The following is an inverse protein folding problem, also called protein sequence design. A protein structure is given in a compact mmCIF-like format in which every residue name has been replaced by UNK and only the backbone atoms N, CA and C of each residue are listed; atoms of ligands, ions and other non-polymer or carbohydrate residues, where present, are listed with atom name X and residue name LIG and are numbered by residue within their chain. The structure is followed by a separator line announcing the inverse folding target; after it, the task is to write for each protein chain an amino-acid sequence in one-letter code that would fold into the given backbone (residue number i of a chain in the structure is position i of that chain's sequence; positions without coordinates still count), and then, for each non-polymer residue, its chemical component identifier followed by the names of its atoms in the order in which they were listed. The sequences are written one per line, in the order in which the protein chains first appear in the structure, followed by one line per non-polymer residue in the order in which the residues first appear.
data_IF_743423918726
#
_entry.id   IF_743423918726
#
_cell.length_a   1.000
_cell.length_b   1.000
_cell.length_c   1.000
_cell.angle_alpha   90.00
_cell.angle_beta   90.00
_cell.angle_gamma   90.00
#
_symmetry.space_group_name_H-M   'P 1'
#
loop_
_entity.id
_entity.type
_entity.pdbx_description
1 polymer ?
#
# COMPACT_ATOMS: atom_id res chain seq x y z
N UNK A 1 -0.89 7.39 -12.92
CA UNK A 1 -1.90 6.83 -11.71
C UNK A 1 -2.27 6.88 -10.50
N UNK A 2 -3.44 7.08 -9.92
CA UNK A 2 -4.02 7.79 -8.65
C UNK A 2 -3.87 6.84 -7.77
N UNK A 3 -3.82 7.12 -6.82
CA UNK A 3 -3.72 6.09 -5.35
C UNK A 3 -5.73 5.91 -5.30
N UNK A 4 -5.91 4.99 -5.19
CA UNK A 4 -7.72 4.35 -5.05
C UNK A 4 -8.14 4.61 -4.10
N UNK A 5 -9.07 4.60 -3.15
CA UNK A 5 -9.85 4.75 -1.90
C UNK A 5 -10.29 3.22 -2.25
N UNK A 6 -9.85 2.83 -1.40
CA UNK A 6 -10.45 1.46 -0.60
C UNK A 6 -11.22 1.46 0.61
N UNK A 7 -12.85 0.55 0.26
CA UNK A 7 -13.46 0.26 1.12
C UNK A 7 -13.73 -1.07 1.21
N UNK A 8 -15.24 -1.10 2.27
CA UNK A 8 -15.47 -2.33 2.70
C UNK A 8 -15.93 -3.27 1.38
N UNK A 9 -16.64 -2.41 0.38
CA UNK A 9 -16.99 -2.59 -0.96
C UNK A 9 -16.77 -2.69 -2.09
N UNK A 10 -15.35 -2.70 -2.13
CA UNK A 10 -14.20 -3.02 -3.19
C UNK A 10 -13.50 -3.79 -2.92
N UNK A 11 -12.64 -3.81 -1.78
CA UNK A 11 -12.03 -4.41 -1.39
C UNK A 11 -11.75 -5.65 -2.06
N UNK A 12 -12.82 -6.76 -2.16
CA UNK A 12 -12.48 -8.20 -2.72
C UNK A 12 -12.15 -7.44 -4.33
N UNK A 13 -12.61 -6.63 -4.96
CA UNK A 13 -12.27 -7.33 -6.46
C UNK A 13 -11.10 -5.66 -6.82
N UNK A 14 -11.11 -5.03 -6.08
CA UNK A 14 -9.76 -4.08 -6.31
C UNK A 14 -8.21 -5.04 -5.79
N UNK A 15 -8.43 -5.86 -4.75
CA UNK A 15 -7.69 -6.01 -3.55
C UNK A 15 -7.11 -7.30 -4.00
N UNK A 16 -8.33 -8.33 -3.66
CA UNK A 16 -7.86 -9.59 -3.32
C UNK A 16 -8.01 -10.00 -4.97
N UNK A 17 -8.97 -9.96 -5.86
CA UNK A 17 -8.84 -10.24 -7.22
C UNK A 17 -7.87 -9.75 -8.28
N UNK A 18 -7.39 -9.02 -7.63
CA UNK A 18 -5.98 -8.24 -8.55
C UNK A 18 -5.13 -9.01 -9.23
N UNK A 19 -4.85 -8.63 -10.20
CA UNK A 19 -3.80 -9.85 -11.00
C UNK A 19 -2.15 -9.20 -10.77
N UNK A 20 -2.17 -8.23 -10.36
CA UNK A 20 -0.97 -7.00 -10.19
C UNK A 20 -1.21 -7.09 -8.59
N UNK A 21 0.20 -7.11 -8.15
CA UNK A 21 0.28 -6.29 -6.54
C UNK A 21 -0.22 -5.18 -6.00
N UNK A 22 -0.68 -5.21 -5.21
CA UNK A 22 -1.63 -3.97 -4.24
C UNK A 22 -0.81 -3.81 -3.26
N UNK A 23 -0.36 -2.63 -3.45
CA UNK A 23 -0.18 -1.92 -1.39
C UNK A 23 -0.91 -1.19 -1.11
N UNK A 24 -1.70 -1.27 -0.07
CA UNK A 24 -2.21 -0.48 0.69
C UNK A 24 -1.80 -0.17 1.95
N UNK A 25 -2.06 1.62 2.11
CA UNK A 25 -1.38 2.56 3.44
C UNK A 25 -2.98 2.66 3.76
N UNK A 26 -2.97 2.17 5.21
CA UNK A 26 -4.04 2.45 6.17
C UNK A 26 -3.45 3.57 6.84
N UNK A 27 -4.16 4.49 6.93
CA UNK A 27 -3.98 5.89 7.50
C UNK A 27 -5.41 6.43 8.16
N UNK A 28 -5.17 7.64 9.16
CA UNK A 28 -6.23 8.56 9.36
C UNK A 28 -5.93 9.90 9.01
N UNK A 29 -6.53 10.73 9.05
CA UNK A 29 -7.01 12.26 9.01
C UNK A 29 -6.13 13.13 9.66
N UNK A 30 -5.81 12.30 11.32
CA UNK A 30 -5.45 13.22 12.37
C UNK A 30 -4.05 12.49 12.90
N UNK A 31 -3.59 11.63 11.91
CA UNK A 31 -2.15 10.80 11.84
C UNK A 31 -0.95 11.85 11.52
N UNK A 32 -0.40 12.92 12.06
CA UNK A 32 0.80 13.18 11.69
C UNK A 32 1.55 12.58 10.28
N UNK A 33 2.54 11.24 10.66
CA UNK A 33 3.28 10.48 9.79
C UNK A 33 2.39 9.71 8.67
N UNK A 34 1.13 10.03 8.93
CA UNK A 34 0.56 9.66 7.26
C UNK A 34 0.29 10.92 6.58
N UNK A 35 0.64 11.93 7.08
CA UNK A 35 0.64 13.01 6.50
C UNK A 35 2.36 13.14 5.44
N UNK A 36 3.02 12.40 5.90
CA UNK A 36 4.37 11.70 5.67
C UNK A 36 4.44 11.17 4.48
N UNK A 37 3.47 10.13 5.01
CA UNK A 37 3.73 8.80 4.12
C UNK A 37 2.81 9.16 2.68
N UNK A 38 1.67 9.49 2.68
CA UNK A 38 0.89 10.14 2.13
C UNK A 38 1.41 10.31 0.85
N UNK A 39 2.44 11.37 0.06
CA UNK A 39 3.06 12.05 -1.05
C UNK A 39 3.84 11.07 -1.52
N UNK A 40 4.38 10.32 -0.47
CA UNK A 40 5.24 9.13 -0.75
C UNK A 40 4.67 8.04 -1.86
N UNK A 41 3.31 7.72 -1.22
CA UNK A 41 2.66 6.86 -1.86
C UNK A 41 2.08 7.06 -3.61
N UNK A 42 1.41 8.52 -3.39
CA UNK A 42 1.07 9.55 -4.64
C UNK A 42 2.26 8.96 -6.01
N UNK A 43 3.65 9.88 -5.59
CA UNK A 43 4.81 9.47 -6.39
C UNK A 43 4.97 8.15 -7.00
N UNK A 44 4.84 7.16 -5.77
CA UNK A 44 5.34 5.66 -6.69
C UNK A 44 3.84 5.43 -7.11
N UNK A 45 3.04 5.75 -6.89
CA UNK A 45 1.69 5.31 -8.07
C UNK A 45 1.42 5.90 -9.03
N UNK A 46 2.44 7.23 -9.37
CA UNK A 46 2.17 8.01 -10.61
C UNK A 46 3.47 7.31 -11.34
N UNK A 47 4.62 6.73 -10.69
CA UNK A 47 6.02 6.00 -11.20
C UNK A 47 5.59 4.17 -11.64
N UNK A 48 4.73 3.59 -10.71
CA UNK A 48 4.33 2.12 -11.27
C UNK A 48 3.05 1.88 -11.59
N UNK A 49 2.75 1.80 -12.98
CA UNK A 49 1.66 1.54 -13.40
C UNK A 49 1.59 0.09 -13.39
N UNK A 50 2.40 -1.19 -12.86
CA UNK A 50 2.04 -2.19 -12.81
C UNK A 50 1.62 -2.31 -11.23
N UNK A 51 2.01 -1.74 -10.69
CA UNK A 51 1.02 -2.38 -8.89
C UNK A 51 0.09 -1.14 -8.51
N UNK A 52 -0.90 -1.60 -7.90
CA UNK A 52 -2.09 -1.24 -7.48
C UNK A 52 -1.62 -0.53 -6.02
N UNK A 53 -2.04 0.47 -6.26
CA UNK A 53 -1.87 1.49 -5.02
C UNK A 53 -3.45 2.08 -4.47
N UNK A 54 -3.45 2.14 -3.30
CA UNK A 54 -4.55 2.16 -2.32
C UNK A 54 -4.50 2.96 -1.03
N UNK A 55 -5.17 3.32 -0.74
CA UNK A 55 -5.37 4.03 0.78
C UNK A 55 -6.90 3.44 1.08
N UNK A 56 -6.63 3.04 2.60
CA UNK A 56 -7.03 2.89 3.81
C UNK A 56 -7.82 4.05 4.82
N UNK A 57 -8.80 3.88 5.19
CA UNK A 57 -8.72 5.12 6.20
C UNK A 57 -9.52 4.45 7.15
N UNK A 58 -9.04 4.02 8.37
CA UNK A 58 -9.28 3.47 9.17
C UNK A 58 -10.19 3.79 10.53
N UNK A 59 -10.47 4.98 10.00
CA UNK A 59 -11.91 5.60 10.96
C UNK A 59 -12.81 5.44 10.32
N UNK A 60 -13.16 5.10 8.64
CA UNK A 60 -14.10 4.85 7.84
C UNK A 60 -14.29 3.31 8.07
N UNK A 61 -13.50 2.51 7.77
CA UNK A 61 -13.11 0.90 7.65
C UNK A 61 -12.73 0.29 8.75
N UNK A 62 -12.97 0.75 9.94
CA UNK A 62 -12.86 -0.40 10.88
C UNK A 62 -12.35 -1.67 10.69
N UNK A 63 -13.92 -2.38 10.19
CA UNK A 63 -13.81 -4.04 9.84
C UNK A 63 -12.29 -4.07 9.08
N UNK A 64 -12.18 -3.68 8.51
CA UNK A 64 -10.50 -3.93 7.31
C UNK A 64 -9.30 -3.57 8.27
N UNK A 65 -9.46 -2.45 8.71
CA UNK A 65 -8.72 -2.49 10.33
C UNK A 65 -8.29 -3.55 10.65
N UNK A 66 -9.73 -4.10 11.66
CA UNK A 66 -9.62 -5.14 12.15
C UNK A 66 -9.30 -6.21 11.77
N UNK A 67 -9.19 -7.15 10.53
CA UNK A 67 -9.16 -8.23 10.16
C UNK A 67 -7.73 -7.77 9.92
N UNK A 68 -7.16 -6.59 9.55
CA UNK A 68 -5.56 -7.03 8.84
C UNK A 68 -4.95 -6.68 9.87
N UNK A 69 -5.34 -6.40 11.46
CA UNK A 69 -4.42 -6.41 12.93
C UNK A 69 -4.00 -5.13 12.77
N UNK A 70 -4.64 -3.85 12.43
CA UNK A 70 -3.77 -2.70 12.18
C UNK A 70 -4.12 -2.39 13.99
N UNK A 71 -2.66 -2.15 14.27
CA UNK A 71 -2.38 -1.14 15.52
C UNK A 71 -1.57 0.20 15.64
N UNK A 72 -1.21 -0.16 14.97
CA UNK A 72 -0.68 1.57 14.49
C UNK A 72 -0.66 2.57 13.11
N UNK A 73 -0.56 3.61 12.77
CA UNK A 73 -0.31 3.96 11.79
C UNK A 73 0.51 4.79 11.30
N UNK A 74 1.14 5.67 10.14
CA UNK A 74 0.93 4.47 8.96
C UNK A 74 1.22 3.23 8.73
N UNK A 75 0.60 1.64 8.51
CA UNK A 75 1.09 0.67 7.69
C UNK A 75 0.74 0.09 6.36
N UNK A 76 1.93 -0.07 6.06
CA UNK A 76 1.83 -0.80 4.69
C UNK A 76 1.70 -1.97 4.44
N UNK A 77 0.19 -2.06 3.75
CA UNK A 77 0.65 -4.04 3.64
C UNK A 77 0.21 -4.40 1.65
N UNK A 78 1.67 -5.14 1.63
CA UNK A 78 1.41 -5.44 0.06
C UNK A 78 0.85 -6.93 -0.12
N UNK A 79 -0.07 -7.19 -0.75
CA UNK A 79 -0.73 -7.93 -1.38
C UNK A 79 -0.76 -8.80 -2.63
N UNK A 80 -0.56 -9.86 -3.04
CA UNK A 80 -0.23 -10.74 -3.97
C UNK A 80 -0.82 -11.62 -4.32
N UNK A 81 -2.09 -12.09 -5.23
CA UNK A 81 -2.47 -13.35 -5.96
C UNK A 81 -3.38 -13.35 -4.54
N UNK A 82 -4.07 -12.13 -3.81
CA UNK A 82 -5.22 -12.59 -2.76
C UNK A 82 -4.76 -12.42 -1.17
N UNK A 83 -2.78 -12.48 -1.10
CA UNK A 83 -2.16 -13.11 -0.05
C UNK A 83 -1.30 -11.68 0.60
N UNK A 84 -1.33 -12.14 1.60
CA UNK A 84 0.06 -10.45 2.52
C UNK A 84 1.03 -11.28 2.02
N UNK A 85 1.85 -10.41 1.55
CA UNK A 85 2.90 -11.32 1.22
C UNK A 85 4.16 -10.10 2.02
N UNK A 86 3.72 -9.04 2.82
CA UNK A 86 4.56 -7.80 3.65
C UNK A 86 3.84 -7.36 3.85
N UNK A 87 4.61 -6.72 5.18
CA UNK A 87 3.90 -5.32 5.95
C UNK A 87 4.60 -4.74 6.79
N UNK A 88 4.64 -3.48 7.08
CA UNK A 88 5.48 -2.23 7.54
C UNK A 88 4.43 -1.55 8.17
N UNK A 89 4.92 -1.11 9.54
CA UNK A 89 4.49 0.13 10.10
C UNK A 89 5.68 1.11 10.62
N UNK A 90 4.89 2.26 10.50
CA UNK A 90 5.28 3.45 10.51
C UNK A 90 6.02 4.17 9.11
N UNK A 91 6.68 5.53 8.69
CA UNK A 91 6.58 5.97 7.56
C UNK A 91 7.78 5.26 7.29
N UNK A 92 7.70 4.99 5.67
CA UNK A 92 8.75 4.21 5.34
C UNK A 92 9.19 4.42 3.52
N UNK A 93 10.15 4.75 3.42
CA UNK A 93 10.89 5.95 2.27
C UNK A 93 10.40 5.15 1.02
N UNK A 94 10.65 6.25 -0.35
CA UNK A 94 10.28 5.14 -1.65
C UNK A 94 11.07 4.00 -1.66
N UNK A 95 12.32 4.20 -1.68
CA UNK A 95 13.63 3.52 -2.31
C UNK A 95 12.89 2.06 -1.17
N UNK A 96 12.55 2.26 -0.04
CA UNK A 96 12.35 0.63 0.90
C UNK A 96 11.07 0.03 0.38
N UNK A 97 10.04 1.17 0.04
CA UNK A 97 8.67 0.35 -0.81
C UNK A 97 8.81 -0.28 -2.17
N UNK A 98 10.01 0.33 -3.02
CA UNK A 98 10.12 -0.20 -4.27
C UNK A 98 11.32 -1.70 -3.69
N UNK A 99 12.05 -1.92 -2.71
CA UNK A 99 12.98 -2.97 -2.53
C UNK A 99 11.92 -4.26 -2.21
N UNK A 100 10.41 -3.27 -1.36
CA UNK A 100 9.49 -4.23 -1.42
C UNK A 100 8.42 -5.09 -2.19
N UNK A 101 8.19 -4.20 -3.25
CA UNK A 101 7.74 -4.66 -4.23
C UNK A 101 8.61 -5.01 -5.14
N UNK A 102 9.82 -5.89 -4.95
CA UNK A 102 10.99 -6.01 -5.88
C UNK A 102 11.61 -5.14 -7.19
N UNK A 103 11.10 -4.37 -7.17
CA UNK A 103 11.13 -3.19 -8.37
C UNK A 103 12.44 -2.84 -8.12
N UNK A 104 13.27 -2.64 -7.53
CA UNK A 104 14.61 -2.17 -7.28
C UNK A 104 15.80 -3.34 -7.58
N UNK A 105 14.96 -4.37 -7.39
CA UNK A 105 16.08 -5.31 -7.27
C UNK A 105 15.88 -6.02 -9.04
N UNK A 106 14.74 -5.84 -9.18
CA UNK A 106 14.85 -5.99 -11.13
C UNK A 106 15.67 -5.16 -11.69
N UNK A 107 15.42 -3.81 -11.47
CA UNK A 107 15.84 -2.71 -12.24
C UNK A 107 17.73 -3.19 -11.86
N UNK A 108 18.16 -3.29 -10.64
CA UNK A 108 19.67 -3.67 -10.50
C UNK A 108 20.21 -4.89 -11.25
N UNK A 109 19.56 -6.06 -11.34
CA UNK A 109 19.81 -6.90 -12.46
C UNK A 109 19.72 -6.39 -13.92
N UNK A 110 19.12 -5.87 -14.42
CA UNK A 110 18.91 -5.63 -15.48
C UNK A 110 20.19 -4.95 -16.47
N UNK A 111 20.89 -3.87 -14.80
CA UNK A 111 22.16 -2.67 -15.40
C UNK A 111 23.24 -3.63 -15.44
N UNK A 112 23.17 -4.93 -14.31
CA UNK A 112 24.37 -6.26 -14.46
C UNK A 112 24.63 -6.26 -15.46
#
# INVERSE_FOLDING_TARGET
MSVLTITKSNFEETVLKSDKPVLLDFWASWCGPCRMQGPIIDQLAASHSNVVFGKVNVDEEPDLASEYGITSIPTLIIFRDGRVIDQVTGVTSKASIERMLGLVILHYFKIR
#
